data_IF_444325101515
#
_entry.id   IF_444325101515
#
_cell.length_a   1.000
_cell.length_b   1.000
_cell.length_c   1.000
_cell.angle_alpha   90.00
_cell.angle_beta   90.00
_cell.angle_gamma   90.00
#
_symmetry.space_group_name_H-M   'P 1'
#
loop_
_entity.id
_entity.type
_entity.pdbx_description
1 polymer ?
#
# COMPACT_ATOMS: atom_id res chain seq x y z
N UNK A 1 11.10 -7.53 -9.97
CA UNK A 1 10.21 -6.15 -8.63
C UNK A 1 9.93 -6.91 -7.62
N UNK A 2 9.95 -5.90 -6.89
CA UNK A 2 9.91 -6.44 -5.36
C UNK A 2 8.78 -5.55 -4.53
N UNK A 3 7.84 -6.10 -3.57
CA UNK A 3 6.69 -5.56 -3.43
C UNK A 3 6.56 -5.09 -2.04
N UNK A 4 6.43 -4.11 -0.95
CA UNK A 4 6.62 -3.49 0.09
C UNK A 4 5.31 -3.18 0.65
N UNK A 5 5.16 -2.64 1.83
CA UNK A 5 4.00 -2.34 2.80
C UNK A 5 5.01 -0.72 3.53
N UNK A 6 4.73 0.15 3.62
CA UNK A 6 5.46 1.66 4.14
C UNK A 6 4.12 2.51 4.73
N UNK A 7 4.38 3.34 4.82
CA UNK A 7 4.03 4.64 5.37
C UNK A 7 4.46 5.86 4.84
N UNK A 8 3.65 7.32 4.98
CA UNK A 8 3.98 8.23 4.48
C UNK A 8 5.73 8.62 4.73
N UNK A 9 5.53 8.52 6.45
CA UNK A 9 6.84 9.33 6.86
C UNK A 9 7.86 8.36 6.18
N UNK A 10 7.95 7.74 5.76
CA UNK A 10 9.08 6.77 4.99
C UNK A 10 9.65 6.90 3.68
N UNK A 11 8.49 7.67 2.87
CA UNK A 11 8.46 7.78 1.21
C UNK A 11 9.64 9.01 1.34
N UNK A 12 9.58 10.06 1.94
CA UNK A 12 11.01 10.65 2.02
C UNK A 12 12.47 10.04 1.72
N UNK A 13 12.40 8.75 2.61
CA UNK A 13 13.41 7.74 2.19
C UNK A 13 13.58 6.78 1.32
N UNK A 14 12.65 6.71 0.49
CA UNK A 14 12.83 5.69 -0.45
C UNK A 14 13.99 6.34 -1.77
N UNK A 15 14.16 5.53 -2.40
CA UNK A 15 14.76 5.91 -3.81
C UNK A 15 14.15 5.60 -4.80
N UNK A 16 14.40 6.35 -6.05
CA UNK A 16 13.58 6.91 -7.08
C UNK A 16 12.91 5.63 -7.51
N UNK A 17 13.33 4.34 -7.58
CA UNK A 17 12.95 3.39 -8.50
C UNK A 17 11.99 2.58 -7.40
N UNK A 18 11.87 3.04 -6.30
CA UNK A 18 10.61 2.66 -5.28
C UNK A 18 9.45 3.54 -5.64
N UNK A 19 8.08 3.20 -6.37
CA UNK A 19 7.00 3.55 -6.25
C UNK A 19 6.05 3.45 -5.25
N UNK A 20 5.67 4.59 -4.64
CA UNK A 20 4.66 5.18 -3.70
C UNK A 20 3.33 4.33 -3.77
N UNK A 21 2.75 3.16 -3.63
CA UNK A 21 1.06 3.00 -3.88
C UNK A 21 0.35 3.85 -2.70
N UNK A 22 -0.59 4.70 -3.03
CA UNK A 22 -1.28 5.41 -2.11
C UNK A 22 -2.72 4.55 -1.38
N UNK A 23 -2.79 3.96 -0.78
CA UNK A 23 -3.75 3.27 -0.18
C UNK A 23 -4.74 3.60 0.65
N UNK A 24 -4.62 4.89 1.33
CA UNK A 24 -5.46 5.83 1.79
C UNK A 24 -6.60 6.39 1.35
N UNK A 25 -7.46 6.73 2.35
CA UNK A 25 -8.79 7.40 1.37
C UNK A 25 -8.61 8.86 1.94
N UNK A 26 -7.84 8.93 3.07
CA UNK A 26 -7.28 10.52 2.73
C UNK A 26 -5.71 10.63 3.25
N UNK A 27 -5.05 11.44 2.06
CA UNK A 27 -3.61 12.11 1.75
C UNK A 27 -3.58 12.66 3.16
N UNK A 28 -2.21 12.14 3.49
CA UNK A 28 -1.63 13.48 4.63
C UNK A 28 -1.62 14.97 3.52
N UNK A 29 -1.90 15.71 4.21
CA UNK A 29 -1.72 16.87 3.89
C UNK A 29 -0.65 17.82 3.21
N UNK A 30 0.14 17.31 3.90
CA UNK A 30 1.99 17.93 3.64
C UNK A 30 2.56 17.00 1.96
N UNK A 31 1.79 15.70 1.55
CA UNK A 31 2.39 14.91 0.67
C UNK A 31 1.13 14.99 -0.40
N UNK A 32 1.59 15.33 -1.98
CA UNK A 32 0.78 15.14 -3.22
C UNK A 32 1.21 14.29 -3.78
N UNK A 33 0.20 13.22 -3.52
CA UNK A 33 0.05 12.30 -4.29
C UNK A 33 -0.15 12.35 -5.65
N UNK A 34 0.16 11.85 -6.76
CA UNK A 34 0.51 11.93 -8.14
C UNK A 34 1.76 12.60 -8.75
N UNK A 35 2.36 12.03 -9.53
CA UNK A 35 3.62 12.55 -10.33
C UNK A 35 5.00 11.95 -9.42
N UNK A 36 5.98 12.88 -9.65
CA UNK A 36 6.96 12.59 -8.99
C UNK A 36 7.36 13.93 -7.91
N UNK A 37 7.46 13.90 -6.65
CA UNK A 37 7.84 14.72 -5.31
C UNK A 37 9.44 15.12 -5.62
N UNK A 38 9.56 16.35 -4.97
CA UNK A 38 10.83 16.88 -5.14
C UNK A 38 12.33 15.63 -4.90
N UNK A 39 11.97 14.38 -4.43
CA UNK A 39 13.14 13.55 -4.03
C UNK A 39 13.19 12.44 -5.55
N UNK A 40 12.04 12.73 -6.40
CA UNK A 40 12.01 11.99 -7.69
C UNK A 40 11.05 10.42 -7.33
N UNK A 41 10.72 10.65 -6.06
CA UNK A 41 9.93 9.88 -5.89
C UNK A 41 8.51 9.51 -6.53
N UNK A 42 7.86 8.71 -7.83
CA UNK A 42 6.68 8.85 -8.27
C UNK A 42 5.53 7.96 -6.71
N UNK A 43 4.43 8.79 -7.11
CA UNK A 43 3.43 8.34 -6.31
C UNK A 43 2.16 8.26 -6.93
N UNK A 44 1.29 6.65 -6.60
CA UNK A 44 0.26 7.06 -7.52
C UNK A 44 -0.85 5.87 -6.22
N UNK A 45 -1.99 6.81 -7.01
CA UNK A 45 -3.33 5.87 -6.08
C UNK A 45 -3.96 4.63 -6.00
N UNK A 46 -3.97 3.55 -5.60
CA UNK A 46 -4.09 2.45 -5.97
C UNK A 46 -5.37 1.86 -5.45
N UNK A 47 -6.02 2.49 -6.24
CA UNK A 47 -7.75 2.53 -5.91
C UNK A 47 -8.36 0.63 -5.34
N UNK A 48 -7.58 -0.09 -6.29
CA UNK A 48 -8.19 -1.80 -5.59
C UNK A 48 -7.85 -1.75 -4.35
N UNK A 49 -6.89 -1.18 -3.63
CA UNK A 49 -6.28 -1.44 -2.04
C UNK A 49 -7.07 -0.22 -1.17
N UNK A 50 -7.54 0.84 -1.97
CA UNK A 50 -8.26 1.77 -1.14
C UNK A 50 -9.53 1.41 -0.35
N UNK A 51 -9.99 1.32 0.66
CA UNK A 51 -11.19 1.07 1.54
C UNK A 51 -12.06 1.45 0.45
N UNK A 52 -12.99 0.57 0.66
CA UNK A 52 -13.92 1.41 -0.20
C UNK A 52 -15.02 1.74 1.10
N UNK A 53 -16.40 1.84 0.20
CA UNK A 53 -17.66 1.92 0.79
C UNK A 53 -18.07 1.48 1.94
N UNK A 54 -18.00 0.10 1.84
CA UNK A 54 -18.52 -0.75 3.17
C UNK A 54 -17.51 -0.32 4.30
N UNK A 55 -16.09 -0.16 3.92
CA UNK A 55 -15.74 0.51 5.09
C UNK A 55 -15.80 1.30 5.98
N UNK A 56 -16.74 2.51 5.21
CA UNK A 56 -17.08 3.77 6.10
C UNK A 56 -17.45 3.42 7.51
N UNK A 57 -16.79 4.60 8.21
CA UNK A 57 -17.76 4.83 9.59
C UNK A 57 -17.25 3.25 10.82
N UNK A 58 -17.03 3.00 10.44
CA UNK A 58 -16.23 1.25 10.96
C UNK A 58 -15.32 1.37 11.97
N UNK A 59 -14.12 2.37 11.57
CA UNK A 59 -12.98 3.25 12.28
C UNK A 59 -12.92 3.61 13.49
N UNK A 60 -13.84 3.50 14.20
CA UNK A 60 -14.30 5.02 15.49
C UNK A 60 -13.60 5.06 16.57
N UNK A 61 -12.50 4.80 16.24
CA UNK A 61 -11.53 4.69 17.34
C UNK A 61 -11.90 3.90 18.49
N UNK A 62 -12.98 3.13 18.59
CA UNK A 62 -13.50 2.60 19.75
C UNK A 62 -12.89 0.96 19.67
N UNK A 63 -12.28 0.66 19.01
CA UNK A 63 -11.05 -0.74 18.85
C UNK A 63 -10.36 -0.60 19.94
N UNK A 64 -9.76 -2.15 20.24
CA UNK A 64 -8.91 -2.55 21.49
C UNK A 64 -7.39 -2.97 20.33
N UNK A 65 -6.55 -2.20 20.36
CA UNK A 65 -5.62 -2.36 19.63
C UNK A 65 -4.78 -3.20 20.05
N UNK A 66 -5.07 -3.74 21.33
CA UNK A 66 -4.12 -5.07 21.77
C UNK A 66 -4.87 -6.74 20.99
N UNK A 67 -6.11 -6.39 20.38
CA UNK A 67 -6.85 -7.25 19.79
C UNK A 67 -7.43 -6.89 18.25
N UNK A 68 -6.71 -7.25 17.30
CA UNK A 68 -7.07 -6.50 15.96
C UNK A 68 -7.38 -7.05 15.02
N UNK A 69 -7.55 -8.52 15.42
CA UNK A 69 -8.33 -9.84 14.99
C UNK A 69 -9.71 -9.50 14.84
N UNK A 70 -10.10 -8.34 15.63
CA UNK A 70 -11.62 -7.98 16.67
C UNK A 70 -11.98 -6.79 15.56
N UNK A 71 -10.83 -6.08 14.95
CA UNK A 71 -11.32 -4.59 14.35
C UNK A 71 -12.30 -4.95 13.16
N UNK A 72 -13.70 -4.74 13.23
CA UNK A 72 -14.75 -4.82 11.61
C UNK A 72 -14.05 -4.10 10.87
N UNK A 73 -13.22 -2.83 10.80
CA UNK A 73 -12.56 -2.09 9.41
C UNK A 73 -11.63 -3.50 8.95
N UNK A 74 -10.44 -4.04 9.52
CA UNK A 74 -9.56 -4.42 9.18
C UNK A 74 -10.25 -5.99 8.45
N UNK A 75 -11.27 -6.38 9.19
CA UNK A 75 -12.22 -7.70 8.93
C UNK A 75 -12.43 -6.95 7.24
N UNK A 76 -13.88 -6.11 7.34
CA UNK A 76 -13.91 -5.88 5.86
C UNK A 76 -13.15 -5.32 4.67
N UNK A 77 -12.27 -4.77 5.34
CA UNK A 77 -11.12 -4.27 3.93
C UNK A 77 -10.63 -6.20 3.69
N UNK A 78 -10.05 -6.59 4.64
CA UNK A 78 -9.78 -8.06 4.70
C UNK A 78 -10.97 -8.40 3.37
N UNK A 79 -12.03 -8.60 3.57
CA UNK A 79 -12.98 -9.18 2.31
C UNK A 79 -12.86 -8.35 1.43
N UNK A 80 -12.96 -7.11 1.13
CA UNK A 80 -12.14 -6.23 -0.17
C UNK A 80 -11.18 -7.24 -1.15
N UNK A 81 -10.28 -7.08 -0.07
CA UNK A 81 -8.76 -7.81 -1.13
C UNK A 81 -9.12 -9.26 -1.67
N UNK A 82 -9.95 -9.69 -1.00
CA UNK A 82 -10.54 -11.05 -1.02
C UNK A 82 -10.88 -11.56 -2.51
N UNK A 83 -11.74 -10.37 -2.65
CA UNK A 83 -12.41 -10.38 -3.94
C UNK A 83 -11.45 -10.09 -5.04
N UNK A 84 -10.01 -9.39 -4.81
CA UNK A 84 -9.83 -9.30 -5.76
C UNK A 84 -8.49 -10.43 -6.76
N UNK A 85 -8.17 -10.14 -7.61
CA UNK A 85 -7.75 -11.47 -8.32
C UNK A 85 -6.00 -11.46 -8.48
N UNK A 86 -5.48 -12.15 -7.85
CA UNK A 86 -3.59 -11.51 -7.70
C UNK A 86 -2.77 -12.08 -8.76
N UNK A 87 -3.61 -12.34 -9.69
CA UNK A 87 -2.75 -12.68 -10.84
C UNK A 87 -2.82 -11.44 -11.91
N UNK A 88 -4.12 -10.75 -11.52
CA UNK A 88 -4.28 -9.20 -12.08
C UNK A 88 -3.20 -8.29 -11.69
N UNK A 89 -3.91 -7.98 -10.16
CA UNK A 89 -2.83 -7.41 -9.67
C UNK A 89 -1.32 -7.29 -10.18
N UNK A 90 -0.60 -8.48 -9.97
CA UNK A 90 0.54 -8.46 -10.46
C UNK A 90 0.87 -8.27 -11.86
N UNK A 91 -0.09 -8.71 -12.79
CA UNK A 91 -0.23 -8.36 -14.43
C UNK A 91 0.24 -6.84 -14.49
N UNK A 92 -0.87 -5.85 -13.87
CA UNK A 92 -1.00 -4.50 -14.03
C UNK A 92 0.15 -3.89 -13.30
N UNK A 93 0.73 -4.55 -12.10
CA UNK A 93 2.57 -3.86 -11.39
C UNK A 93 2.81 -4.20 -12.24
N UNK A 94 3.53 -5.03 -13.03
CA UNK A 94 4.11 -5.58 -14.09
C UNK A 94 4.19 -4.72 -15.51
N UNK A 95 3.03 -4.11 -15.39
CA UNK A 95 2.74 -3.05 -16.95
C UNK A 95 3.26 -1.93 -16.14
N UNK A 96 2.81 -1.55 -15.54
CA UNK A 96 3.06 -0.08 -14.61
C UNK A 96 4.66 0.10 -14.39
N UNK A 97 5.44 -1.06 -13.85
CA UNK A 97 6.86 -1.22 -13.75
C UNK A 97 7.79 -1.32 -14.90
N UNK A 98 6.98 -1.60 -16.55
CA UNK A 98 7.98 -1.54 -17.52
C UNK A 98 7.50 -0.04 -18.21
N UNK A 99 6.28 0.33 -17.93
CA UNK A 99 6.37 2.16 -18.52
C UNK A 99 7.15 2.70 -17.52
N UNK A 100 7.28 2.85 -16.43
CA UNK A 100 8.02 3.69 -15.66
C UNK A 100 9.71 3.25 -15.92
N UNK A 101 10.44 1.78 -16.19
CA UNK A 101 11.35 1.78 -16.37
C UNK A 101 11.65 2.70 -18.02
N UNK A 102 10.79 2.37 -19.05
CA UNK A 102 10.90 2.97 -20.14
C UNK A 102 10.78 4.49 -19.82
N UNK A 103 10.41 5.28 -19.08
CA UNK A 103 9.80 6.79 -19.22
C UNK A 103 10.88 7.04 -18.67
N UNK A 104 11.45 6.30 -17.48
CA UNK A 104 12.54 7.47 -16.18
C UNK A 104 14.12 6.40 -16.66
N UNK A 105 14.19 5.62 -17.39
CA UNK A 105 15.36 5.28 -17.86
C UNK A 105 15.90 4.30 -16.23
N UNK A 106 14.98 3.21 -15.51
CA UNK A 106 15.65 2.60 -14.49
C UNK A 106 15.70 1.41 -15.51
N UNK A 107 16.46 0.76 -14.07
CA UNK A 107 16.64 -0.65 -14.59
C UNK A 107 15.68 -2.09 -13.93
N UNK A 108 15.33 -1.44 -13.04
CA UNK A 108 14.65 -2.11 -12.32
C UNK A 108 13.56 -0.93 -11.33
N UNK A 109 11.96 -1.67 -11.17
CA UNK A 109 11.43 -1.02 -10.13
C UNK A 109 10.44 -1.73 -9.30
N UNK A 110 10.47 -1.19 -8.31
CA UNK A 110 10.01 -1.58 -6.89
C UNK A 110 8.67 -1.27 -6.44
N UNK A 111 7.60 -1.70 -6.05
CA UNK A 111 6.63 -0.90 -5.32
C UNK A 111 6.19 -0.99 -3.73
N UNK A 112 5.71 -0.01 -3.12
CA UNK A 112 5.21 0.04 -1.49
C UNK A 112 3.57 0.56 -1.60
N UNK A 113 3.25 -0.20 -0.88
CA UNK A 113 1.58 -0.20 -0.51
C UNK A 113 1.77 0.89 0.91
N UNK A 114 1.53 2.12 0.31
CA UNK A 114 1.38 3.02 1.55
C UNK A 114 0.41 3.10 2.86
N UNK A 115 0.30 2.82 3.66
CA UNK A 115 -0.51 3.60 4.76
C UNK A 115 -0.20 4.38 5.85
N UNK A 116 -0.86 4.45 6.92
CA UNK A 116 -1.32 5.89 7.46
C UNK A 116 -0.09 5.14 8.57
N UNK A 117 -0.56 4.29 9.16
CA UNK A 117 0.22 4.17 10.33
C UNK A 117 1.90 3.72 10.63
N UNK A 118 2.51 3.54 11.53
CA UNK A 118 3.95 3.08 11.67
C UNK A 118 3.53 1.65 11.49
N UNK A 119 4.53 1.34 11.03
CA UNK A 119 4.96 -0.54 11.02
C UNK A 119 4.70 -1.40 12.30
N UNK A 120 4.89 -0.69 13.43
CA UNK A 120 4.82 -0.93 14.93
C UNK A 120 3.04 -1.11 14.62
N UNK A 121 2.22 -0.50 14.87
CA UNK A 121 1.07 -0.22 14.85
C UNK A 121 0.04 -1.23 14.24
N UNK A 122 -0.39 -2.47 15.19
CA UNK A 122 -1.67 -3.38 14.78
C UNK A 122 -2.78 -3.03 14.45
N UNK A 123 -3.15 -1.79 14.54
CA UNK A 123 -4.36 -1.39 13.45
C UNK A 123 -3.91 -0.88 12.55
N UNK A 124 -3.82 -1.71 11.22
CA UNK A 124 -3.39 -1.25 10.20
C UNK A 124 -3.56 -2.05 9.18
N UNK A 125 -4.42 -1.60 8.00
CA UNK A 125 -4.54 -2.36 6.67
C UNK A 125 -3.13 -2.36 6.15
N UNK A 126 -1.71 -2.74 6.87
CA UNK A 126 -0.69 -3.44 6.35
C UNK A 126 -0.99 -5.05 6.82
N UNK A 127 -1.47 -5.09 7.24
CA UNK A 127 -1.41 -6.25 7.94
C UNK A 127 -2.26 -7.88 7.39
N UNK A 128 -3.77 -6.71 6.87
CA UNK A 128 -3.96 -7.59 5.49
C UNK A 128 -3.62 -7.23 4.63
N UNK A 129 -3.20 -6.17 3.77
CA UNK A 129 -2.40 -6.07 2.83
C UNK A 129 -1.69 -7.61 2.68
N UNK A 130 -0.39 -7.44 3.56
CA UNK A 130 1.03 -8.27 3.83
C UNK A 130 0.08 -9.77 4.00
N UNK A 131 -0.77 -10.26 4.87
CA UNK A 131 -1.69 -11.70 4.95
C UNK A 131 -2.28 -12.01 3.38
N UNK A 132 -3.10 -11.09 2.64
CA UNK A 132 -3.64 -11.08 1.27
C UNK A 132 -2.73 -11.76 0.12
N UNK A 133 -1.50 -10.91 -0.05
CA UNK A 133 -0.31 -11.29 -0.67
C UNK A 133 0.81 -12.89 -0.76
N UNK A 134 0.58 -12.90 0.94
CA UNK A 134 1.04 -14.47 1.24
C UNK A 134 0.32 -15.31 1.29
N UNK A 135 -0.94 -15.03 1.75
CA UNK A 135 -1.29 -16.27 1.67
C UNK A 135 -2.10 -16.60 -0.20
N UNK A 136 -1.85 -15.72 -0.91
CA UNK A 136 -1.34 -15.92 -2.64
C UNK A 136 -0.04 -16.04 -3.38
N UNK A 137 0.73 -16.46 -2.27
CA UNK A 137 1.96 -17.14 -2.52
C UNK A 137 3.14 -15.98 -2.86
N UNK A 138 2.66 -14.52 -2.56
CA UNK A 138 3.52 -13.63 -2.93
C UNK A 138 4.33 -13.16 -1.57
N UNK A 139 5.34 -13.20 -1.36
CA UNK A 139 6.24 -12.47 -0.03
C UNK A 139 6.22 -11.20 -0.23
N UNK A 140 5.49 -10.72 0.93
CA UNK A 140 5.66 -9.03 0.87
C UNK A 140 6.22 -8.67 2.42
N UNK A 141 6.87 -7.46 2.69
CA UNK A 141 7.68 -7.73 3.60
C UNK A 141 7.15 -6.06 3.43
N UNK A 142 7.65 -5.89 5.34
CA UNK A 142 7.85 -4.11 5.79
C UNK A 142 9.09 -3.29 4.92
N UNK A 143 8.84 -1.94 4.09
CA UNK A 143 10.31 -1.37 3.61
C UNK A 143 11.16 -0.85 4.77
N UNK A 144 12.48 -0.70 4.83
CA UNK A 144 13.29 -0.09 6.04
C UNK A 144 14.30 0.28 4.78
N UNK A 145 14.68 1.56 5.26
CA UNK A 145 15.68 2.37 4.70
C UNK A 145 17.24 1.27 5.01
#
# INVERSE_FOLDING_TARGET
>A
MKIYTSYWAQVRNFPPNLVALSTVVFEPKWYKVGGKDKNGVISIRCNPFRPGKECDGLCNGKCNPRRPETCEFLKTYRHQLDRLDVKQVLQRLTELAAAIKLDEGFDDVDFAFIVFEKYDNPCSERWPIQAWFKENGVEIEEWHP
#
